data_IF_963704676995
#
_entry.id   IF_963704676995
#
_cell.length_a   1.000
_cell.length_b   1.000
_cell.length_c   1.000
_cell.angle_alpha   90.00
_cell.angle_beta   90.00
_cell.angle_gamma   90.00
#
_symmetry.space_group_name_H-M   'P 1'
#
loop_
_entity.id
_entity.type
_entity.pdbx_description
1 polymer ?
#
# COMPACT_ATOMS: atom_id res chain seq x y z
N UNK A 1 -31.48 -4.94 26.14
CA UNK A 1 -31.92 -5.58 27.75
C UNK A 1 -32.59 -6.67 27.71
N UNK A 2 -31.52 -7.63 27.22
CA UNK A 2 -31.22 -8.67 27.03
C UNK A 2 -30.24 -9.54 27.42
N UNK A 3 -29.71 -8.92 28.10
CA UNK A 3 -28.23 -10.30 28.92
C UNK A 3 -27.97 -9.83 29.97
N UNK A 4 -28.80 -9.52 31.15
CA UNK A 4 -28.76 -9.36 32.64
C UNK A 4 -30.10 -10.97 33.42
N UNK A 5 -29.44 -12.01 32.66
CA UNK A 5 -29.65 -13.15 33.55
C UNK A 5 -28.64 -14.29 33.32
N UNK A 6 -27.12 -14.51 33.69
CA UNK A 6 -26.61 -15.11 33.86
C UNK A 6 -25.61 -15.28 34.82
N UNK A 7 -26.15 -14.31 36.25
CA UNK A 7 -25.20 -14.45 37.02
C UNK A 7 -25.74 -14.83 39.08
N UNK A 8 -26.58 -15.75 38.46
CA UNK A 8 -27.66 -15.86 40.18
C UNK A 8 -27.30 -17.29 40.08
N UNK A 9 -26.27 -18.39 40.00
CA UNK A 9 -26.09 -19.94 39.84
C UNK A 9 -24.98 -20.01 40.05
N UNK A 10 -24.43 -21.07 41.35
CA UNK A 10 -22.98 -21.27 41.42
C UNK A 10 -21.94 -20.16 42.27
N UNK A 11 -22.89 -19.30 43.61
CA UNK A 11 -22.07 -19.84 44.89
C UNK A 11 -21.90 -21.22 45.10
N UNK A 12 -20.68 -21.86 46.22
CA UNK A 12 -20.32 -22.67 45.99
C UNK A 12 -19.70 -23.77 45.27
N UNK A 13 -18.28 -24.01 45.58
CA UNK A 13 -17.21 -24.70 44.75
C UNK A 13 -16.01 -24.19 44.94
N UNK A 14 -14.96 -24.77 44.66
CA UNK A 14 -13.23 -24.02 44.35
C UNK A 14 -13.27 -24.25 43.03
N UNK A 15 -13.03 -23.72 42.16
CA UNK A 15 -12.73 -23.98 41.01
C UNK A 15 -11.03 -22.82 40.93
N UNK A 16 -9.92 -23.11 40.47
CA UNK A 16 -9.27 -22.37 40.18
C UNK A 16 -9.07 -21.91 38.45
N UNK A 17 -9.10 -20.67 38.34
CA UNK A 17 -9.06 -19.63 37.05
C UNK A 17 -9.95 -19.57 36.04
N UNK A 18 -10.74 -18.90 36.03
CA UNK A 18 -12.38 -18.80 34.72
C UNK A 18 -11.88 -17.44 33.98
N UNK A 19 -11.41 -18.58 32.79
CA UNK A 19 -11.83 -17.31 31.52
C UNK A 19 -12.88 -17.23 30.76
N UNK A 20 -12.88 -15.91 31.26
CA UNK A 20 -14.19 -15.27 30.45
C UNK A 20 -13.88 -14.80 29.22
N UNK A 21 -14.56 -15.63 28.27
CA UNK A 21 -14.57 -14.90 26.69
C UNK A 21 -15.34 -14.52 26.08
N UNK A 22 -15.92 -13.17 26.51
CA UNK A 22 -16.94 -12.76 25.91
C UNK A 22 -17.01 -12.44 24.35
N UNK A 23 -17.27 -12.56 23.22
CA UNK A 23 -17.41 -12.40 21.98
C UNK A 23 -18.53 -11.62 21.54
N UNK A 24 -17.69 -10.34 21.59
CA UNK A 24 -18.60 -9.39 20.13
C UNK A 24 -17.99 -9.47 19.38
N UNK A 25 -18.67 -8.81 18.15
CA UNK A 25 -19.31 -9.74 16.63
C UNK A 25 -17.14 -9.07 16.38
N UNK A 26 -16.71 -8.55 16.38
CA UNK A 26 -15.26 -7.84 16.28
C UNK A 26 -14.47 -7.78 17.14
N UNK A 27 -14.51 -8.46 18.41
CA UNK A 27 -13.39 -7.81 19.82
C UNK A 27 -13.04 -9.35 20.49
N UNK A 28 -11.91 -9.02 20.89
CA UNK A 28 -11.89 -10.69 22.00
C UNK A 28 -10.66 -9.62 22.52
N UNK A 29 -11.89 -9.95 24.14
CA UNK A 29 -11.12 -8.95 25.02
C UNK A 29 -10.80 -10.67 25.73
N UNK A 30 -9.29 -10.20 26.74
CA UNK A 30 -9.06 -11.33 27.58
C UNK A 30 -9.23 -10.53 29.09
N UNK A 31 -10.09 -11.41 30.40
CA UNK A 31 -10.26 -10.36 31.28
C UNK A 31 -9.35 -11.44 32.65
N UNK A 32 -8.36 -10.63 32.67
CA UNK A 32 -7.43 -11.56 34.22
C UNK A 32 -8.47 -10.92 35.05
N UNK A 33 -8.62 -12.03 36.35
CA UNK A 33 -9.42 -11.67 37.40
C UNK A 33 -7.97 -12.49 38.78
N UNK A 34 -7.54 -11.18 39.13
CA UNK A 34 -6.75 -11.17 40.63
C UNK A 34 -7.56 -11.17 41.85
N UNK A 35 -7.85 -12.12 42.49
CA UNK A 35 -7.99 -11.98 44.08
C UNK A 35 -9.27 -10.54 44.23
N UNK A 36 -10.40 -10.54 44.36
CA UNK A 36 -11.83 -10.30 45.00
C UNK A 36 -11.76 -8.43 44.88
N UNK A 37 -10.71 -8.33 43.54
CA UNK A 37 -10.59 -6.87 42.88
C UNK A 37 -11.30 -6.52 41.87
N UNK A 38 -12.49 -5.74 41.38
CA UNK A 38 -13.10 -5.53 40.46
C UNK A 38 -11.99 -5.78 39.02
N UNK A 39 -12.79 -6.03 37.87
CA UNK A 39 -11.70 -6.79 36.66
C UNK A 39 -11.34 -5.19 35.74
N UNK A 40 -10.00 -5.48 35.89
CA UNK A 40 -9.08 -4.48 35.51
C UNK A 40 -9.29 -4.94 33.77
N UNK A 41 -9.32 -3.87 32.91
CA UNK A 41 -9.58 -4.23 31.54
C UNK A 41 -8.10 -4.67 30.75
N UNK A 42 -7.61 -5.46 30.49
CA UNK A 42 -6.62 -6.21 30.36
C UNK A 42 -7.05 -6.40 28.92
N UNK A 43 -6.62 -5.55 27.89
CA UNK A 43 -6.07 -5.15 26.49
C UNK A 43 -7.75 -5.99 25.84
N UNK A 44 -8.28 -4.80 24.48
CA UNK A 44 -9.16 -5.76 23.77
C UNK A 44 -8.48 -5.30 22.48
N UNK A 45 -8.40 -6.85 21.55
CA UNK A 45 -7.69 -6.96 20.65
C UNK A 45 -8.89 -6.89 19.09
N UNK A 46 -8.79 -6.64 18.07
CA UNK A 46 -9.76 -6.95 16.99
C UNK A 46 -9.70 -8.06 16.18
N UNK A 47 -10.68 -9.32 16.50
CA UNK A 47 -10.23 -10.49 16.33
C UNK A 47 -9.80 -10.72 14.64
N UNK A 48 -8.15 -11.44 14.82
CA UNK A 48 -7.49 -11.45 13.49
C UNK A 48 -6.02 -10.68 12.63
N UNK A 49 -5.77 -9.96 14.09
CA UNK A 49 -4.35 -9.42 14.37
C UNK A 49 -3.83 -9.72 14.58
N UNK A 50 -2.31 -10.47 14.91
CA UNK A 50 -0.95 -11.17 15.45
C UNK A 50 -1.00 -9.64 16.45
N UNK A 51 -0.08 -10.24 17.98
CA UNK A 51 0.23 -9.03 18.46
C UNK A 51 1.63 -8.34 17.88
N UNK A 52 2.37 -9.35 16.69
CA UNK A 52 3.40 -9.32 16.69
C UNK A 52 3.85 -8.16 15.32
N UNK A 53 2.35 -7.82 14.84
CA UNK A 53 1.92 -7.42 13.37
C UNK A 53 2.50 -5.86 13.65
N UNK A 54 3.50 -4.84 12.96
CA UNK A 54 3.30 -3.86 13.12
C UNK A 54 2.07 -2.91 13.11
N UNK A 55 2.05 -1.70 13.27
CA UNK A 55 0.87 -0.93 13.14
C UNK A 55 0.35 -0.48 11.79
N UNK A 56 -0.69 -1.13 11.15
CA UNK A 56 -1.11 -0.64 10.08
C UNK A 56 -1.89 0.69 10.00
N UNK A 57 -1.28 1.66 9.32
CA UNK A 57 -2.07 3.05 8.76
C UNK A 57 -2.24 2.90 7.48
N UNK A 58 -3.53 3.66 6.99
CA UNK A 58 -3.81 3.87 5.61
C UNK A 58 -3.99 2.76 5.33
N UNK A 59 -5.11 1.74 5.70
CA UNK A 59 -5.14 0.27 5.54
C UNK A 59 -4.20 -0.24 5.30
N UNK A 60 -3.17 -0.33 4.75
CA UNK A 60 -2.29 -1.34 4.23
C UNK A 60 -1.02 -0.75 4.24
N UNK A 61 -0.19 0.31 5.10
CA UNK A 61 0.89 0.48 5.38
C UNK A 61 1.07 0.55 6.67
N UNK A 62 2.51 -0.28 6.52
CA UNK A 62 2.95 -0.68 8.25
C UNK A 62 4.10 0.17 8.53
N UNK A 63 3.79 0.96 10.03
CA UNK A 63 4.55 2.16 11.15
C UNK A 63 5.20 1.09 12.29
N UNK A 64 6.47 1.54 12.61
CA UNK A 64 6.91 0.47 13.69
C UNK A 64 6.89 1.23 14.59
N UNK A 65 6.55 2.74 15.22
CA UNK A 65 6.25 3.82 16.14
C UNK A 65 5.17 4.43 15.82
N UNK A 66 4.32 5.22 16.85
CA UNK A 66 3.51 6.39 16.94
C UNK A 66 3.54 7.26 15.78
N UNK A 67 2.94 8.41 15.05
CA UNK A 67 2.27 9.11 14.09
C UNK A 67 3.61 9.84 13.17
N UNK A 68 3.09 9.52 12.22
CA UNK A 68 3.68 10.04 11.34
C UNK A 68 3.24 10.01 9.69
N UNK A 69 2.99 10.49 9.13
CA UNK A 69 2.08 10.12 7.98
C UNK A 69 3.23 10.20 6.77
N UNK A 70 3.11 9.46 5.58
CA UNK A 70 3.41 9.32 4.65
C UNK A 70 5.18 9.65 4.43
N UNK A 71 6.42 9.16 4.29
CA UNK A 71 7.70 9.66 4.81
C UNK A 71 8.39 10.72 3.68
N UNK A 72 8.55 11.94 3.79
CA UNK A 72 9.76 12.19 3.13
C UNK A 72 10.68 11.82 2.66
N UNK A 73 11.20 10.61 3.09
CA UNK A 73 11.86 9.81 3.03
C UNK A 73 12.62 9.32 1.02
N UNK A 74 11.87 9.56 0.55
CA UNK A 74 11.81 9.42 -1.04
C UNK A 74 12.87 10.74 -1.49
N UNK A 75 12.81 11.55 -0.75
CA UNK A 75 13.29 12.97 -0.86
C UNK A 75 14.88 12.44 -0.01
N UNK A 76 15.05 11.52 1.04
CA UNK A 76 15.70 12.09 1.80
C UNK A 76 16.56 10.26 2.04
N UNK A 77 16.17 9.46 0.87
CA UNK A 77 17.47 8.41 1.07
C UNK A 77 16.49 6.88 1.20
N UNK A 78 15.07 6.95 1.50
CA UNK A 78 14.79 5.33 1.82
C UNK A 78 14.36 4.60 0.65
N UNK A 79 14.66 5.29 -0.72
CA UNK A 79 14.75 4.67 -1.92
C UNK A 79 15.45 3.66 -1.85
N UNK A 80 15.02 2.68 -2.95
CA UNK A 80 16.32 1.22 -3.09
C UNK A 80 17.46 1.67 -3.77
N UNK A 81 18.91 1.02 -3.97
CA UNK A 81 19.81 1.61 -4.09
C UNK A 81 20.07 1.52 -5.54
N UNK A 82 20.01 2.23 -6.24
CA UNK A 82 20.24 1.80 -7.98
C UNK A 82 21.91 1.00 -7.76
N UNK A 83 22.03 0.24 -8.30
CA UNK A 83 23.34 -0.28 -9.05
C UNK A 83 23.96 0.60 -10.42
N UNK A 84 25.39 0.27 -10.47
CA UNK A 84 26.22 0.85 -11.52
C UNK A 84 25.45 0.75 -12.94
N UNK A 85 25.28 -0.78 -13.37
CA UNK A 85 24.05 -1.07 -14.42
C UNK A 85 22.37 -0.49 -14.92
N UNK A 86 22.83 0.62 -13.55
CA UNK A 86 20.92 1.31 -14.27
C UNK A 86 19.86 0.24 -13.47
N UNK A 87 20.14 -0.77 -12.98
CA UNK A 87 19.17 -1.01 -12.64
C UNK A 87 18.85 -1.21 -10.81
N UNK A 88 17.66 -1.70 -10.38
CA UNK A 88 17.25 -1.37 -8.78
C UNK A 88 17.58 -2.46 -8.29
N UNK A 89 18.17 -3.48 -7.67
CA UNK A 89 18.34 -4.90 -7.45
C UNK A 89 17.87 -5.01 -5.39
N UNK A 90 16.51 -5.37 -5.51
CA UNK A 90 15.49 -5.85 -4.25
C UNK A 90 15.59 -7.02 -4.05
N UNK A 91 16.42 -7.03 -2.96
CA UNK A 91 16.69 -8.94 -2.26
C UNK A 91 15.24 -9.30 -1.92
N UNK A 92 14.77 -10.38 -1.56
CA UNK A 92 13.58 -10.36 -1.72
C UNK A 92 13.80 -12.30 -0.50
N UNK A 93 13.21 -12.63 0.33
CA UNK A 93 12.71 -13.95 0.91
C UNK A 93 11.43 -14.26 0.83
N UNK A 94 11.03 -15.49 0.43
CA UNK A 94 9.47 -15.83 0.66
C UNK A 94 9.14 -17.01 1.42
N UNK A 95 8.43 -16.74 2.73
CA UNK A 95 8.20 -17.81 3.93
C UNK A 95 7.91 -19.10 3.36
N UNK A 96 8.35 -20.00 3.88
CA UNK A 96 7.91 -21.62 3.74
C UNK A 96 6.03 -21.75 4.24
N UNK A 97 5.60 -20.71 4.59
CA UNK A 97 4.10 -20.89 4.82
C UNK A 97 3.10 -20.79 3.69
N UNK A 98 3.52 -20.52 2.22
CA UNK A 98 3.10 -20.74 1.22
C UNK A 98 2.89 -22.01 0.71
N UNK A 99 1.83 -22.47 0.03
CA UNK A 99 2.00 -23.55 -1.22
C UNK A 99 3.16 -23.12 -2.35
N UNK A 100 3.72 -24.29 -2.81
CA UNK A 100 4.19 -24.00 -4.26
C UNK A 100 3.45 -23.36 -5.37
N UNK A 101 1.93 -23.25 -5.08
CA UNK A 101 1.00 -22.52 -6.37
C UNK A 101 1.18 -21.31 -6.03
N UNK A 102 1.08 -20.66 -4.67
CA UNK A 102 0.79 -19.16 -3.98
C UNK A 102 2.64 -18.60 -4.55
N UNK A 103 3.68 -19.54 -3.75
CA UNK A 103 4.70 -18.91 -4.47
C UNK A 103 5.32 -18.80 -5.95
N UNK A 104 4.55 -19.86 -6.75
CA UNK A 104 4.56 -19.05 -8.04
C UNK A 104 3.93 -17.78 -8.34
N UNK A 105 2.84 -17.51 -8.14
CA UNK A 105 1.96 -16.51 -8.21
C UNK A 105 3.04 -15.08 -7.49
N UNK A 106 3.54 -15.05 -6.47
CA UNK A 106 4.43 -14.28 -5.50
C UNK A 106 5.56 -13.99 -6.99
N UNK A 107 6.15 -15.48 -7.46
CA UNK A 107 7.65 -15.03 -8.16
C UNK A 107 6.74 -14.04 -9.71
N UNK A 108 5.90 -14.22 -9.78
CA UNK A 108 4.87 -13.98 -11.50
C UNK A 108 5.19 -12.10 -10.93
N UNK A 109 4.77 -11.83 -10.08
CA UNK A 109 4.18 -10.56 -9.15
C UNK A 109 5.36 -9.95 -9.24
N UNK A 110 6.66 -10.28 -8.83
CA UNK A 110 7.95 -9.93 -8.92
C UNK A 110 8.60 -9.89 -10.13
N UNK A 111 8.29 -10.75 -10.84
CA UNK A 111 8.79 -11.11 -12.27
C UNK A 111 8.33 -9.74 -13.43
N UNK A 112 6.63 -9.15 -12.51
CA UNK A 112 6.51 -8.51 -13.71
C UNK A 112 6.73 -6.92 -13.53
N UNK A 113 7.59 -6.27 -12.67
CA UNK A 113 8.44 -5.13 -12.71
C UNK A 113 9.38 -4.99 -13.58
N UNK A 114 9.77 -6.49 -13.50
CA UNK A 114 11.32 -6.23 -14.77
C UNK A 114 11.04 -5.93 -16.49
N UNK A 115 9.54 -6.29 -16.33
CA UNK A 115 9.44 -6.38 -17.91
C UNK A 115 8.82 -4.84 -18.54
N UNK A 116 9.14 -3.54 -17.46
CA UNK A 116 8.65 -2.30 -18.00
C UNK A 116 9.53 -1.39 -16.74
N UNK A 117 10.31 -1.92 -15.82
CA UNK A 117 11.18 -0.63 -15.15
C UNK A 117 12.46 -1.33 -14.86
N UNK A 118 13.16 -0.83 -14.25
CA UNK A 118 14.50 -0.97 -14.12
C UNK A 118 14.81 -2.17 -12.78
N UNK A 119 13.36 -2.30 -11.75
CA UNK A 119 13.66 -2.78 -10.60
C UNK A 119 13.65 -4.29 -10.84
N UNK A 120 14.67 -4.94 -10.50
CA UNK A 120 14.63 -6.02 -10.53
C UNK A 120 14.42 -6.93 -8.96
N UNK A 121 13.50 -7.82 -8.70
CA UNK A 121 13.52 -8.72 -7.20
C UNK A 121 14.05 -9.70 -7.47
N UNK A 122 15.35 -9.94 -6.45
CA UNK A 122 16.26 -11.24 -6.55
C UNK A 122 16.25 -11.94 -5.21
N UNK A 123 16.21 -13.04 -5.65
CA UNK A 123 16.18 -14.26 -3.97
C UNK A 123 17.59 -13.50 -3.26
N UNK A 124 17.07 -13.04 -2.27
CA UNK A 124 18.26 -13.10 -0.75
C UNK A 124 18.98 -14.14 -1.15
N UNK A 125 20.85 -13.87 -0.53
CA UNK A 125 21.60 -14.34 -0.04
C UNK A 125 21.92 -13.94 0.90
N UNK A 126 22.59 -12.87 0.95
CA UNK A 126 23.69 -12.23 2.15
C UNK A 126 23.34 -10.52 1.91
N UNK A 127 22.29 -10.31 1.22
CA UNK A 127 21.95 -9.04 1.43
C UNK A 127 21.36 -8.50 3.03
N UNK A 128 21.49 -7.71 3.37
CA UNK A 128 21.69 -6.79 4.27
C UNK A 128 20.26 -6.30 4.38
N UNK A 129 19.25 -5.31 3.25
CA UNK A 129 18.60 -4.82 3.26
C UNK A 129 17.90 -5.53 2.59
N UNK A 130 16.29 -6.16 2.53
CA UNK A 130 15.90 -7.18 1.86
C UNK A 130 14.05 -7.10 2.05
N UNK A 131 13.29 -7.45 1.39
CA UNK A 131 11.80 -7.49 1.55
C UNK A 131 11.53 -9.22 1.98
N UNK A 132 11.03 -9.19 3.36
CA UNK A 132 10.69 -10.44 3.53
C UNK A 132 9.29 -10.73 3.52
N UNK A 133 9.10 -11.61 2.34
CA UNK A 133 7.15 -11.85 2.11
C UNK A 133 6.90 -13.14 2.88
N UNK A 134 5.51 -12.49 3.88
CA UNK A 134 5.38 -13.36 5.02
C UNK A 134 3.50 -13.39 5.03
N UNK A 135 3.12 -14.67 5.27
CA UNK A 135 1.70 -14.59 5.34
C UNK A 135 1.26 -14.28 7.06
N UNK A 136 1.18 -12.55 6.99
CA UNK A 136 0.03 -12.15 8.15
C UNK A 136 -1.32 -11.51 8.39
N UNK A 137 -1.30 -11.13 8.69
CA UNK A 137 -3.04 -10.49 9.35
C UNK A 137 -3.18 -9.40 8.09
N UNK A 138 -3.51 -9.76 7.16
CA UNK A 138 -3.96 -9.12 5.85
C UNK A 138 -2.90 -8.77 4.83
N UNK A 139 -2.76 -7.65 4.31
CA UNK A 139 -1.94 -7.67 2.73
C UNK A 139 -1.67 -5.77 3.11
N UNK A 140 -0.06 -6.06 3.77
CA UNK A 140 0.77 -4.77 3.85
C UNK A 140 2.06 -4.90 3.17
N UNK A 141 2.48 -3.48 3.22
CA UNK A 141 3.68 -3.24 3.18
C UNK A 141 4.65 -1.72 4.01
N UNK A 142 5.88 -1.63 4.60
CA UNK A 142 6.44 -0.77 4.32
C UNK A 142 6.06 0.47 3.28
N UNK A 143 6.44 1.90 3.49
CA UNK A 143 6.64 2.42 2.32
C UNK A 143 8.27 2.88 2.27
N UNK A 144 8.73 2.21 1.09
CA UNK A 144 10.14 2.38 0.83
C UNK A 144 10.95 1.54 1.44
N UNK A 145 12.59 2.15 1.28
CA UNK A 145 13.83 0.66 2.07
C UNK A 145 13.61 1.20 3.30
N UNK A 146 13.53 0.12 4.36
CA UNK A 146 13.33 0.54 6.04
C UNK A 146 15.13 0.18 6.45
N UNK A 147 15.67 -0.46 5.59
CA UNK A 147 16.99 -0.94 5.94
C UNK A 147 16.42 -2.50 6.77
N UNK A 148 17.71 -3.15 6.72
CA UNK A 148 17.10 -4.21 6.91
C UNK A 148 16.43 -5.67 6.25
N UNK A 149 15.64 -6.73 7.36
CA UNK A 149 14.54 -7.22 6.54
C UNK A 149 13.26 -6.31 6.36
N UNK A 150 12.46 -5.68 5.93
CA UNK A 150 11.04 -5.12 6.27
C UNK A 150 10.00 -6.15 6.25
N UNK A 151 9.17 -6.29 6.23
CA UNK A 151 7.76 -7.23 6.25
C UNK A 151 7.19 -6.63 5.11
N UNK A 152 6.82 -7.68 3.86
CA UNK A 152 5.30 -7.58 2.69
C UNK A 152 4.38 -8.54 3.53
N UNK A 153 3.66 -8.23 4.00
CA UNK A 153 2.36 -9.22 4.43
C UNK A 153 1.53 -9.69 3.00
N UNK A 154 1.12 -10.83 2.56
CA UNK A 154 0.77 -10.82 1.58
C UNK A 154 -0.47 -12.56 2.10
N UNK A 155 -1.43 -12.22 3.03
CA UNK A 155 -2.08 -13.15 3.95
C UNK A 155 -2.26 -13.69 2.49
N UNK A 156 -2.50 -15.31 3.22
CA UNK A 156 -2.68 -16.56 2.14
C UNK A 156 -4.23 -16.63 1.76
N UNK A 157 -5.25 -15.67 2.70
CA UNK A 157 -6.35 -15.50 2.81
C UNK A 157 -6.39 -14.35 1.91
N UNK A 158 -6.43 -14.35 0.37
CA UNK A 158 -7.23 -12.91 0.14
C UNK A 158 -5.68 -11.99 -0.74
N UNK A 159 -4.69 -12.16 -0.15
CA UNK A 159 -3.64 -10.86 -0.98
C UNK A 159 -2.74 -11.68 -2.24
N UNK A 160 -2.48 -13.28 -2.55
CA UNK A 160 -1.61 -13.78 -3.14
C UNK A 160 -2.57 -13.48 -4.82
N UNK A 161 -2.57 -12.57 -5.18
CA UNK A 161 -3.14 -12.00 -6.13
C UNK A 161 -2.54 -11.30 -7.19
N UNK A 162 -1.99 -11.07 -8.82
CA UNK A 162 -0.71 -10.20 -9.28
C UNK A 162 -1.03 -9.11 -8.62
N UNK A 163 -2.39 -8.01 -8.80
CA UNK A 163 -2.41 -6.69 -8.81
C UNK A 163 -2.04 -6.49 -7.31
N UNK A 164 -2.59 -7.32 -6.05
CA UNK A 164 -2.47 -6.81 -4.61
C UNK A 164 -1.02 -7.16 -4.14
N UNK A 165 -0.02 -7.95 -5.04
CA UNK A 165 1.66 -8.29 -4.95
C UNK A 165 2.07 -7.00 -5.49
N UNK A 166 1.70 -6.30 -6.78
CA UNK A 166 2.26 -5.46 -7.30
C UNK A 166 2.10 -4.06 -6.38
N UNK A 167 0.65 -3.68 -5.85
CA UNK A 167 0.03 -2.62 -4.69
C UNK A 167 1.30 -2.96 -3.64
N UNK A 168 1.77 -3.87 -2.92
CA UNK A 168 2.54 -3.90 -1.99
C UNK A 168 3.88 -3.66 -2.32
N UNK A 169 4.28 -4.36 -3.41
CA UNK A 169 5.59 -3.51 -3.62
C UNK A 169 6.17 -2.47 -4.09
N UNK A 170 4.70 -1.69 -4.14
CA UNK A 170 5.01 -0.13 -4.79
C UNK A 170 5.37 0.33 -3.34
N UNK A 171 4.02 0.01 -3.01
CA UNK A 171 4.47 0.38 -1.19
C UNK A 171 6.15 0.30 -0.89
N UNK A 172 6.53 -0.94 -1.01
CA UNK A 172 8.13 -1.02 -0.80
C UNK A 172 9.15 -0.68 -1.63
N UNK A 173 8.93 -0.05 -2.71
CA UNK A 173 9.19 0.81 -3.53
C UNK A 173 9.26 2.31 -3.50
N UNK A 174 8.33 2.80 -2.43
CA UNK A 174 8.16 4.04 -1.82
C UNK A 174 7.22 4.70 -2.25
N UNK A 175 5.85 3.89 -2.63
CA UNK A 175 4.44 4.71 -3.50
C UNK A 175 3.90 4.59 -2.72
N UNK A 176 2.78 5.66 -2.42
CA UNK A 176 2.00 5.65 -1.27
C UNK A 176 0.51 6.31 -1.99
N UNK A 177 -0.69 5.57 -1.33
CA UNK A 177 -1.84 5.63 -2.33
C UNK A 177 -2.72 6.29 -2.91
N UNK A 178 -3.10 6.53 -4.24
CA UNK A 178 -3.08 7.45 -5.43
C UNK A 178 -4.54 8.84 -4.64
N UNK A 179 -5.41 8.41 -3.96
CA UNK A 179 -6.74 8.96 -3.27
C UNK A 179 -5.60 10.00 -1.98
N UNK A 180 -4.51 9.45 -2.00
CA UNK A 180 -3.69 10.49 -0.60
C UNK A 180 -2.82 11.89 -1.56
N UNK A 181 -3.00 11.80 -2.86
CA UNK A 181 -2.02 13.16 -3.58
C UNK A 181 -2.30 14.46 -2.83
N UNK A 182 -1.24 14.99 -3.37
CA UNK A 182 -1.42 16.50 -2.75
C UNK A 182 -2.88 16.90 -3.19
N UNK A 183 -2.87 16.73 -4.59
CA UNK A 183 -3.74 17.31 -5.83
C UNK A 183 -5.57 15.91 -6.04
N UNK A 184 -5.19 15.31 -4.93
CA UNK A 184 -6.54 14.58 -5.24
C UNK A 184 -7.75 14.97 -5.15
N UNK A 185 -8.09 16.01 -4.36
CA UNK A 185 -9.42 17.16 -4.06
C UNK A 185 -10.09 17.76 -5.63
N UNK A 186 -9.02 17.74 -6.88
CA UNK A 186 -9.03 17.60 -7.83
C UNK A 186 -9.94 16.79 -8.64
N UNK A 187 -10.02 15.49 -7.92
CA UNK A 187 -10.10 14.71 -9.25
C UNK A 187 -11.34 13.75 -8.02
N UNK A 188 -11.09 13.27 -6.66
CA UNK A 188 -12.24 12.88 -5.73
C UNK A 188 -12.46 13.76 -4.97
N UNK A 189 -13.99 13.50 -4.96
CA UNK A 189 -14.19 13.69 -2.72
C UNK A 189 -14.79 12.93 -1.92
N UNK A 190 -14.10 12.91 -1.10
CA UNK A 190 -13.78 11.70 0.10
C UNK A 190 -15.16 12.35 0.87
N UNK A 191 -15.93 11.26 1.32
CA UNK A 191 -17.34 11.12 1.90
C UNK A 191 -17.11 11.00 3.60
N UNK A 192 -16.70 11.51 4.32
CA UNK A 192 -15.95 11.43 5.85
C UNK A 192 -16.92 10.39 6.58
N UNK A 193 -18.34 11.14 6.30
CA UNK A 193 -19.53 10.68 6.91
C UNK A 193 -19.80 9.18 6.74
N UNK A 194 -19.65 8.64 5.91
CA UNK A 194 -19.52 7.20 5.30
C UNK A 194 -18.54 6.24 5.97
N UNK A 195 -17.25 7.40 6.20
CA UNK A 195 -16.58 6.47 7.11
C UNK A 195 -16.52 5.68 8.26
N UNK A 196 -15.76 4.76 8.04
CA UNK A 196 -15.90 3.62 10.12
C UNK A 196 -15.51 4.68 11.18
N UNK A 197 -15.98 5.04 11.73
CA UNK A 197 -15.59 6.12 12.97
C UNK A 197 -14.13 5.91 13.20
N UNK A 198 -13.04 6.52 13.19
CA UNK A 198 -11.80 6.39 13.54
C UNK A 198 -10.70 5.65 12.41
N UNK A 199 -11.35 5.81 11.35
CA UNK A 199 -10.76 5.52 9.91
C UNK A 199 -10.80 6.32 9.03
N UNK A 200 -11.16 7.32 9.51
CA UNK A 200 -10.87 9.11 8.79
C UNK A 200 -9.34 8.95 8.29
N UNK A 201 -7.89 8.81 9.65
CA UNK A 201 -7.08 9.10 9.09
C UNK A 201 -6.27 8.44 7.55
N UNK A 202 -7.21 7.25 7.14
CA UNK A 202 -6.46 6.47 5.78
C UNK A 202 -6.56 7.38 4.60
N UNK A 203 -8.10 8.79 4.81
CA UNK A 203 -8.06 9.11 3.64
C UNK A 203 -6.94 10.98 3.72
N UNK A 204 -6.45 11.10 4.68
CA UNK A 204 -5.49 12.28 4.69
C UNK A 204 -4.85 12.10 3.47
N UNK A 205 -5.10 13.56 2.77
CA UNK A 205 -3.79 14.05 2.16
C UNK A 205 -2.41 14.34 2.77
N UNK A 206 -1.65 14.07 1.64
CA UNK A 206 0.19 13.83 1.47
C UNK A 206 0.13 15.53 0.86
N UNK A 207 0.72 16.38 1.82
CA UNK A 207 0.65 18.21 1.56
C UNK A 207 1.39 17.96 0.31
N UNK A 208 2.49 17.37 0.70
CA UNK A 208 3.80 17.50 -0.47
C UNK A 208 4.34 15.94 -0.90
N UNK A 209 2.81 15.96 -1.61
CA UNK A 209 3.69 14.66 -2.44
C UNK A 209 3.92 14.52 -3.63
N UNK A 210 5.35 13.41 -3.85
CA UNK A 210 5.54 13.95 -5.43
C UNK A 210 5.33 12.96 -5.95
N UNK A 211 4.42 13.92 -6.79
CA UNK A 211 3.23 13.76 -7.87
C UNK A 211 4.18 13.55 -9.45
N UNK A 212 5.78 13.80 -9.58
CA UNK A 212 6.50 13.09 -10.60
C UNK A 212 6.09 13.46 -11.47
N UNK A 213 5.40 14.90 -12.02
CA UNK A 213 4.88 15.32 -13.16
C UNK A 213 3.98 14.68 -13.74
N UNK A 214 2.94 13.63 -12.77
CA UNK A 214 1.94 12.57 -13.80
C UNK A 214 0.48 12.97 -13.37
N UNK A 215 -0.32 12.91 -13.98
CA UNK A 215 -1.59 12.88 -13.89
C UNK A 215 -2.05 12.25 -13.01
N UNK A 216 -3.01 12.36 -12.03
CA UNK A 216 -4.07 11.69 -11.79
C UNK A 216 -4.83 10.32 -12.17
N UNK A 217 -4.52 8.99 -11.67
CA UNK A 217 -4.57 8.02 -12.35
C UNK A 217 -5.75 7.49 -11.37
N UNK A 218 -7.50 7.01 -11.58
CA UNK A 218 -8.32 6.26 -10.99
C UNK A 218 -7.70 5.21 -11.60
N UNK A 219 -7.11 4.25 -12.56
CA UNK A 219 -7.05 2.86 -12.52
C UNK A 219 -5.51 2.80 -12.26
N UNK A 220 -5.07 3.57 -11.18
CA UNK A 220 -3.57 2.73 -10.58
C UNK A 220 -3.84 1.75 -9.96
N UNK A 221 -3.18 0.70 -9.68
CA UNK A 221 -3.34 -0.14 -9.04
C UNK A 221 -3.25 0.00 -7.42
N UNK A 222 -2.70 1.94 -7.05
CA UNK A 222 -2.36 2.10 -5.65
C UNK A 222 -3.89 2.83 -5.43
N UNK A 223 -5.06 3.05 -6.22
CA UNK A 223 -6.06 3.69 -5.80
C UNK A 223 -6.93 2.98 -5.05
N UNK A 224 -7.75 3.40 -4.01
CA UNK A 224 -8.97 2.63 -3.17
C UNK A 224 -10.35 2.72 -4.25
N UNK A 225 -10.62 1.24 -3.64
CA UNK A 225 -12.36 1.33 -4.15
C UNK A 225 -13.03 2.33 -3.63
N UNK A 226 -14.28 2.84 -4.11
CA UNK A 226 -15.11 3.42 -3.70
C UNK A 226 -15.78 3.56 -2.68
N UNK A 227 -15.61 2.04 -2.28
CA UNK A 227 -16.49 1.53 -0.33
C UNK A 227 -15.84 1.48 0.23
N UNK A 228 -14.20 1.71 -0.09
CA UNK A 228 -13.22 1.64 0.73
C UNK A 228 -13.59 1.85 2.26
N UNK A 229 -13.04 1.25 3.46
CA UNK A 229 -13.99 1.73 4.76
C UNK A 229 -14.94 2.34 5.17
N UNK A 230 -16.29 1.90 4.12
CA UNK A 230 -17.47 2.28 4.47
C UNK A 230 -18.11 1.19 5.40
N UNK A 231 -18.72 2.31 6.02
CA UNK A 231 -19.61 1.59 7.39
C UNK A 231 -20.98 1.53 7.38
N UNK A 232 -21.75 2.26 5.69
CA UNK A 232 -22.79 1.93 5.78
C UNK A 232 -23.40 1.43 4.51
N UNK A 233 -22.39 0.94 4.04
CA UNK A 233 -22.12 0.47 2.41
C UNK A 233 -22.54 1.50 0.68
N UNK A 234 -22.56 2.70 1.85
CA UNK A 234 -22.15 4.28 0.26
C UNK A 234 -21.02 4.13 0.02
N UNK A 235 -20.84 5.14 -1.00
CA UNK A 235 -19.07 5.15 -0.92
C UNK A 235 -18.62 6.66 -0.37
N UNK A 236 -17.69 5.60 0.20
CA UNK A 236 -16.47 7.09 0.51
C UNK A 236 -15.64 7.82 -0.19
N UNK A 237 -14.92 7.62 -2.08
CA UNK A 237 -14.75 8.08 -2.68
C UNK A 237 -15.53 8.35 -3.79
N UNK A 238 -15.41 9.19 -4.31
CA UNK A 238 -16.37 9.62 -5.53
C UNK A 238 -15.63 10.49 -6.44
N UNK A 239 -15.79 10.23 -7.63
CA UNK A 239 -14.75 10.97 -8.61
C UNK A 239 -15.19 11.78 -9.17
N UNK A 240 -15.10 13.04 -9.54
CA UNK A 240 -14.96 14.13 -10.15
C UNK A 240 -14.15 14.42 -11.35
N UNK A 241 -15.04 15.40 -12.28
CA UNK A 241 -16.03 15.49 -12.60
C UNK A 241 -17.43 14.19 -12.80
N UNK A 242 -16.71 13.41 -13.12
CA UNK A 242 -18.00 12.33 -13.46
C UNK A 242 -17.91 11.35 -12.67
N UNK A 243 -19.11 11.20 -11.79
CA UNK A 243 -19.21 10.03 -10.57
C UNK A 243 -19.03 8.59 -10.94
N UNK A 244 -19.25 8.11 -12.11
CA UNK A 244 -19.54 7.34 -12.39
C UNK A 244 -18.19 6.30 -12.92
N UNK A 245 -16.91 7.36 -13.01
CA UNK A 245 -15.64 6.68 -13.47
C UNK A 245 -15.29 5.47 -11.72
N UNK A 246 -14.62 4.20 -12.84
CA UNK A 246 -14.30 3.25 -12.17
C UNK A 246 -12.74 3.91 -11.32
N UNK A 247 -12.84 3.58 -9.93
CA UNK A 247 -11.65 3.25 -8.88
C UNK A 247 -11.85 1.85 -8.39
N UNK A 248 -10.52 1.79 -8.13
CA UNK A 248 -9.98 0.07 -7.51
C UNK A 248 -10.16 -0.41 -8.16
N UNK A 249 -10.21 -0.73 -9.21
CA UNK A 249 -10.51 -2.14 -10.07
C UNK A 249 -9.28 -2.40 -10.63
N UNK A 250 -8.30 -2.29 -10.36
CA UNK A 250 -6.87 -2.40 -11.31
C UNK A 250 -6.64 -4.04 -10.84
N UNK A 251 -6.34 -4.62 -12.17
CA UNK A 251 -6.11 -6.24 -11.56
C UNK A 251 -4.40 -6.24 -12.08
N UNK A 252 -4.18 -5.01 -12.62
CA UNK A 252 -2.24 -4.94 -12.75
C UNK A 252 -2.03 -3.41 -12.33
N UNK A 253 -0.43 -2.98 -12.54
CA UNK A 253 -0.28 -1.51 -12.63
C UNK A 253 -0.97 -0.82 -13.74
N UNK A 254 -0.87 0.40 -14.06
CA UNK A 254 -1.21 1.18 -14.94
C UNK A 254 0.19 1.96 -15.66
N UNK A 255 0.08 1.98 -17.16
CA UNK A 255 1.15 2.71 -17.81
C UNK A 255 1.39 3.62 -16.32
N UNK A 256 0.54 4.72 -16.07
CA UNK A 256 1.34 5.65 -14.94
C UNK A 256 1.95 5.54 -13.98
N UNK A 257 1.56 4.26 -13.25
CA UNK A 257 2.11 3.04 -12.24
C UNK A 257 3.63 3.43 -12.49
N UNK A 258 3.70 2.40 -13.57
CA UNK A 258 5.07 2.23 -14.60
C UNK A 258 5.93 3.34 -14.68
N UNK A 259 5.48 4.54 -15.23
CA UNK A 259 5.71 5.55 -15.31
C UNK A 259 6.83 6.76 -14.30
N UNK A 260 5.73 6.20 -12.63
CA UNK A 260 6.15 6.91 -11.89
C UNK A 260 7.35 6.10 -11.74
N UNK A 261 7.29 4.75 -11.50
CA UNK A 261 8.42 3.80 -11.31
C UNK A 261 9.94 4.40 -11.67
N UNK A 262 9.61 4.52 -13.25
CA UNK A 262 10.96 4.40 -14.06
C UNK A 262 11.41 6.27 -13.50
N UNK A 263 10.51 7.37 -13.20
CA UNK A 263 11.17 8.59 -13.00
C UNK A 263 11.01 8.61 -11.54
N UNK A 264 10.75 7.95 -10.63
CA UNK A 264 11.62 7.96 -9.20
C UNK A 264 13.09 7.40 -9.04
N UNK A 265 12.82 6.13 -10.16
CA UNK A 265 14.10 5.78 -10.21
C UNK A 265 15.47 6.07 -11.41
N UNK A 266 15.00 7.08 -11.45
CA UNK A 266 15.67 7.91 -13.04
C UNK A 266 16.00 6.81 -13.89
N UNK A 267 15.22 5.72 -14.28
CA UNK A 267 15.41 4.75 -15.15
C UNK A 267 15.17 5.53 -16.99
N UNK A 268 16.55 5.36 -17.82
CA UNK A 268 16.71 5.81 -18.70
C UNK A 268 16.53 4.28 -19.64
N UNK A 269 15.23 4.39 -20.10
CA UNK A 269 15.43 3.06 -21.21
C UNK A 269 16.18 3.28 -22.26
N UNK A 270 17.36 2.30 -22.84
CA UNK A 270 18.30 2.58 -23.19
C UNK A 270 17.19 2.02 -24.81
N UNK A 271 17.03 3.26 -25.54
CA UNK A 271 16.17 3.26 -26.56
C UNK A 271 16.82 1.76 -27.36
N UNK A 272 15.98 0.97 -27.49
CA UNK A 272 16.19 0.60 -29.04
C UNK A 272 16.09 1.94 -30.72
N UNK A 273 17.04 2.30 -30.54
CA UNK A 273 16.90 3.14 -31.73
C UNK A 273 15.44 4.38 -31.64
N UNK A 274 15.37 5.35 -30.06
CA UNK A 274 15.14 6.76 -30.37
C UNK A 274 16.13 7.33 -29.63
N UNK A 275 17.11 8.31 -30.81
CA UNK A 275 17.84 9.50 -30.02
C UNK A 275 16.97 10.31 -30.12
N UNK A 276 16.59 10.89 -29.10
CA UNK A 276 16.04 12.13 -28.80
C UNK A 276 17.28 12.84 -28.60
N UNK A 277 18.84 13.60 -29.30
CA UNK A 277 19.35 13.98 -29.46
C UNK A 277 18.21 15.58 -29.55
N UNK A 278 18.25 16.16 -28.22
CA UNK A 278 18.06 17.39 -28.03
C UNK A 278 18.96 18.56 -28.70
N UNK A 279 19.22 17.92 -29.74
CA UNK A 279 20.37 19.22 -30.00
C UNK A 279 19.72 20.32 -30.70
N UNK A 280 19.86 21.54 -29.83
CA UNK A 280 19.14 23.17 -30.18
C UNK A 280 20.38 23.45 -31.59
N UNK A 281 19.35 23.79 -32.65
CA UNK A 281 19.92 24.13 -34.19
C UNK A 281 19.86 25.91 -33.72
N UNK A 282 21.03 26.31 -33.92
CA UNK A 282 21.26 27.80 -33.25
C UNK A 282 20.99 28.76 -34.41
N UNK A 283 20.49 27.97 -35.66
CA UNK A 283 20.32 29.00 -37.09
C UNK A 283 18.13 28.69 -36.77
N UNK A 284 17.52 28.30 -35.83
CA UNK A 284 15.88 28.41 -35.72
C UNK A 284 15.51 29.69 -35.05
N UNK A 285 14.92 30.77 -35.84
CA UNK A 285 14.64 32.35 -34.87
C UNK A 285 13.73 31.51 -33.78
N UNK A 286 14.32 32.56 -32.12
CA UNK A 286 13.58 32.38 -31.22
C UNK A 286 12.27 32.46 -31.15
N UNK A 287 11.16 31.04 -31.03
CA UNK A 287 9.92 31.29 -30.41
C UNK A 287 9.92 30.86 -29.27
N UNK A 288 9.55 31.24 -28.51
CA UNK A 288 8.85 30.77 -27.28
C UNK A 288 7.80 30.03 -27.19
N UNK A 289 7.80 29.13 -25.85
CA UNK A 289 7.28 27.81 -25.36
C UNK A 289 7.78 26.47 -26.09
N UNK A 290 8.80 25.83 -25.50
CA UNK A 290 8.90 24.48 -25.97
C UNK A 290 8.19 23.47 -25.23
N UNK A 291 7.18 23.99 -24.76
CA UNK A 291 6.27 23.50 -23.88
C UNK A 291 5.25 22.60 -24.70
N UNK A 292 4.65 23.55 -25.62
CA UNK A 292 3.46 22.99 -26.66
C UNK A 292 3.86 22.10 -27.85
N UNK A 293 5.43 21.79 -28.19
CA UNK A 293 5.90 20.38 -28.95
C UNK A 293 5.51 19.59 -28.12
N UNK A 294 5.96 19.25 -27.17
CA UNK A 294 6.18 17.47 -26.64
C UNK A 294 4.80 16.81 -26.39
N UNK A 295 3.86 17.91 -25.65
CA UNK A 295 2.43 17.24 -25.80
C UNK A 295 1.66 16.79 -26.92
N UNK A 296 1.95 17.42 -27.83
CA UNK A 296 1.09 16.92 -29.20
C UNK A 296 1.97 15.62 -29.95
N UNK A 297 2.96 15.07 -29.42
CA UNK A 297 3.58 14.03 -29.29
C UNK A 297 2.75 12.85 -29.10
N UNK A 298 2.75 12.95 -27.76
CA UNK A 298 2.09 12.43 -27.05
C UNK A 298 0.54 11.70 -27.04
N UNK A 299 -0.20 12.71 -27.61
CA UNK A 299 -1.79 12.04 -28.26
C UNK A 299 -2.05 10.96 -29.65
N UNK A 300 -0.45 11.06 -30.57
CA UNK A 300 -0.46 10.46 -31.83
C UNK A 300 -0.49 8.90 -31.51
N UNK A 301 0.66 8.71 -29.81
CA UNK A 301 0.98 7.50 -29.94
C UNK A 301 -0.51 6.73 -29.18
N UNK A 302 -1.21 7.39 -28.63
CA UNK A 302 -2.39 6.65 -27.98
C UNK A 302 -3.35 6.29 -28.74
N UNK A 303 -3.21 6.44 -30.30
CA UNK A 303 -4.42 5.87 -31.31
C UNK A 303 -3.40 5.09 -32.21
N UNK A 304 -2.83 4.31 -32.12
CA UNK A 304 -2.13 3.27 -33.04
C UNK A 304 -2.22 1.66 -32.14
#
# INVERSE_FOLDING_TARGET
PTLMLVCCSLLLGTIPRLLITVKSTNMRCKYQVHNNRSPQRSFCHVAGKDENDPKVMFGDIAVYTGLQSADPCTARGCLWPKSSDGNVYVAYRISNQYSQRERNTIVQGLRSFSRSTCIRFTPRRRQRDFVDIQSRSGCFSFVGRRGNGQVVSLSRRGCVFQSVIQHELLHALGFNHEQTRSDRDQHVRILLQNVIRGQEHNFRRIRNSRNLGTPYDYNSVMHYGRFAFSSNRQPTIVPVPNPNVAIGRANQMSPTDILRVNRLYAFVQSSIGMNWDCTCNPNWPAFQNVSSLCSKKFDLIIRQ
#
